data_IF_115484459537
#
_entry.id   IF_115484459537
#
_cell.length_a   1.000
_cell.length_b   1.000
_cell.length_c   1.000
_cell.angle_alpha   90.00
_cell.angle_beta   90.00
_cell.angle_gamma   90.00
#
_symmetry.space_group_name_H-M   'P 1'
#
loop_
_entity.id
_entity.type
_entity.pdbx_description
1 polymer ?
#
# COMPACT_ATOMS: atom_id res chain seq x y z
N UNK A 1 -30.39 2.94 5.95
CA UNK A 1 -29.94 3.20 7.29
C UNK A 1 -28.44 2.46 7.83
N UNK A 2 -27.74 2.39 7.81
CA UNK A 2 -26.54 1.70 8.73
C UNK A 2 -26.81 2.03 9.82
N UNK A 3 -27.47 0.96 10.78
CA UNK A 3 -27.53 1.51 12.53
C UNK A 3 -26.27 1.60 13.18
N UNK A 4 -26.14 2.78 14.02
CA UNK A 4 -25.31 3.65 14.61
C UNK A 4 -25.15 3.09 15.88
N UNK A 5 -25.04 1.48 15.72
CA UNK A 5 -25.30 0.99 17.05
C UNK A 5 -24.26 -0.14 17.25
N UNK A 6 -23.08 0.29 16.74
CA UNK A 6 -22.09 -0.83 17.23
C UNK A 6 -21.70 -0.57 18.65
N UNK A 7 -21.64 -1.74 19.01
CA UNK A 7 -21.48 -1.78 20.87
C UNK A 7 -19.79 -1.35 20.79
N UNK A 8 -19.83 -0.70 21.77
CA UNK A 8 -18.19 -0.05 22.15
C UNK A 8 -17.81 -1.06 22.45
N UNK A 9 -17.75 -2.16 23.21
CA UNK A 9 -16.56 -3.06 22.98
C UNK A 9 -16.13 -3.48 21.75
N UNK A 10 -17.04 -3.67 20.64
CA UNK A 10 -16.51 -4.31 19.40
C UNK A 10 -15.90 -3.44 18.44
N UNK A 11 -16.25 -2.18 18.50
CA UNK A 11 -15.05 -1.24 17.72
C UNK A 11 -14.14 -0.95 18.65
N UNK A 12 -13.66 -1.07 19.62
CA UNK A 12 -12.47 -1.58 20.45
C UNK A 12 -12.02 -3.00 20.22
N UNK A 13 -12.40 -3.47 20.19
CA UNK A 13 -11.65 -4.89 19.45
C UNK A 13 -11.34 -5.06 18.10
N UNK A 14 -12.20 -4.54 17.14
CA UNK A 14 -11.84 -3.97 15.49
C UNK A 14 -10.52 -3.35 15.50
N UNK A 15 -10.55 -1.87 16.85
CA UNK A 15 -9.06 -1.46 16.17
C UNK A 15 -7.95 -2.18 17.15
N UNK A 16 -8.19 -3.25 18.30
CA UNK A 16 -6.96 -3.96 18.95
C UNK A 16 -6.91 -4.87 17.37
N UNK A 17 -6.99 -5.34 16.51
CA UNK A 17 -7.08 -6.41 15.63
C UNK A 17 -6.39 -5.65 14.45
N UNK A 18 -6.85 -4.26 14.31
CA UNK A 18 -6.04 -3.84 13.21
C UNK A 18 -4.92 -3.47 13.86
N UNK A 19 -4.60 -2.83 14.97
CA UNK A 19 -3.14 -2.62 15.69
C UNK A 19 -2.20 -3.96 15.66
N UNK A 20 -2.80 -4.91 15.98
CA UNK A 20 -2.11 -6.08 15.91
C UNK A 20 -1.93 -6.52 14.03
N UNK A 21 -2.45 -6.44 13.49
CA UNK A 21 -2.37 -6.37 12.16
C UNK A 21 -1.40 -5.20 11.64
N UNK A 22 -1.08 -4.30 11.89
CA UNK A 22 -0.27 -3.28 11.10
C UNK A 22 1.20 -3.39 12.43
N UNK A 23 1.12 -3.79 13.23
CA UNK A 23 2.64 -4.14 14.06
C UNK A 23 3.16 -5.30 13.24
N UNK A 24 2.94 -6.31 12.76
CA UNK A 24 3.06 -7.55 12.32
C UNK A 24 3.49 -7.48 10.87
N UNK A 25 2.83 -6.18 10.27
CA UNK A 25 2.90 -5.40 8.84
C UNK A 25 3.94 -5.17 8.76
N UNK A 26 4.38 -4.28 9.88
CA UNK A 26 5.58 -3.37 9.94
C UNK A 26 6.91 -3.97 10.66
N UNK A 27 6.89 -5.36 11.47
CA UNK A 27 7.66 -5.92 11.72
C UNK A 27 8.23 -6.63 9.78
N UNK A 28 7.37 -7.29 9.38
CA UNK A 28 7.66 -7.61 8.01
C UNK A 28 8.48 -7.01 7.31
N UNK A 29 7.80 -5.69 6.89
CA UNK A 29 8.28 -4.44 5.61
C UNK A 29 9.81 -4.07 6.40
N UNK A 30 9.68 -4.03 7.79
CA UNK A 30 11.12 -3.78 8.28
C UNK A 30 12.57 -4.88 8.23
N UNK A 31 12.22 -6.00 8.09
CA UNK A 31 12.63 -7.31 7.82
C UNK A 31 13.54 -7.19 6.44
N UNK A 32 14.94 -7.25 6.75
CA UNK A 32 15.77 -6.99 4.73
C UNK A 32 15.68 -8.64 4.47
N UNK A 33 15.36 -9.41 5.18
CA UNK A 33 15.24 -10.50 4.19
C UNK A 33 14.12 -10.86 3.60
N UNK A 34 12.60 -9.72 4.40
CA UNK A 34 11.79 -10.65 3.41
C UNK A 34 11.18 -9.42 2.21
N UNK A 35 10.66 -10.54 1.21
CA UNK A 35 10.33 -10.14 0.04
C UNK A 35 9.65 -9.11 -0.43
N UNK A 36 9.01 -8.36 0.43
CA UNK A 36 8.00 -7.15 0.36
C UNK A 36 9.06 -5.74 1.85
N UNK A 37 9.64 -6.93 1.75
CA UNK A 37 10.51 -5.14 2.64
C UNK A 37 10.44 -4.04 1.81
N UNK A 38 10.85 -2.80 2.52
CA UNK A 38 10.96 -1.32 2.34
C UNK A 38 11.79 -1.38 1.21
N UNK A 39 12.88 -2.08 0.85
CA UNK A 39 13.41 -1.67 -0.51
C UNK A 39 13.42 -2.74 -1.58
N UNK A 40 12.77 -3.98 -1.37
CA UNK A 40 12.45 -4.32 -2.74
C UNK A 40 10.81 -3.72 -2.93
N UNK A 41 9.89 -3.23 -2.10
CA UNK A 41 8.75 -2.58 -2.63
C UNK A 41 9.55 -1.25 -3.51
N UNK A 42 10.23 -0.30 -3.09
CA UNK A 42 10.76 0.66 -3.50
C UNK A 42 11.19 0.46 -4.71
N UNK A 43 12.32 -0.38 -5.11
CA UNK A 43 12.49 -1.28 -6.47
C UNK A 43 11.84 -1.65 -7.14
N UNK A 44 10.58 -2.41 -7.00
CA UNK A 44 9.44 -2.58 -7.59
C UNK A 44 8.59 -0.94 -8.23
N UNK A 45 8.91 -0.08 -6.98
CA UNK A 45 7.61 1.05 -7.84
C UNK A 45 8.74 1.74 -8.46
N UNK A 46 10.02 1.94 -8.29
CA UNK A 46 11.32 2.55 -9.37
C UNK A 46 11.20 1.55 -10.80
N UNK A 47 11.72 0.55 -10.77
CA UNK A 47 11.19 -0.49 -12.04
C UNK A 47 9.80 0.18 -13.08
N UNK A 48 9.18 0.20 -12.02
CA UNK A 48 7.26 0.12 -12.60
C UNK A 48 7.18 1.56 -13.36
N UNK A 49 7.73 2.83 -12.59
CA UNK A 49 7.85 3.67 -12.92
C UNK A 49 8.43 4.10 -14.20
N UNK A 50 10.21 3.43 -13.87
CA UNK A 50 11.37 3.38 -15.25
C UNK A 50 10.55 2.57 -16.78
N UNK A 51 9.36 1.63 -16.58
CA UNK A 51 9.44 0.75 -17.72
C UNK A 51 8.49 1.48 -18.14
N UNK A 52 7.50 2.01 -17.56
CA UNK A 52 6.13 2.86 -17.70
C UNK A 52 5.97 4.50 -18.52
N UNK A 53 7.72 4.88 -18.42
CA UNK A 53 7.93 6.63 -18.58
C UNK A 53 8.06 6.40 -20.32
N UNK A 54 7.19 5.72 -20.88
CA UNK A 54 7.55 5.83 -22.18
C UNK A 54 6.36 6.51 -23.49
N UNK A 55 6.52 7.02 -24.23
CA UNK A 55 5.30 7.63 -24.66
C UNK A 55 4.33 6.57 -25.34
N UNK A 56 4.69 5.53 -25.83
CA UNK A 56 3.72 4.41 -26.12
C UNK A 56 2.85 3.97 -25.13
N UNK A 57 3.28 4.06 -23.84
CA UNK A 57 2.70 3.39 -23.24
C UNK A 57 1.98 4.15 -22.33
N UNK A 58 2.31 6.05 -21.83
CA UNK A 58 1.12 6.59 -21.28
C UNK A 58 0.50 7.26 -21.95
N UNK A 59 0.15 6.46 -23.34
CA UNK A 59 -1.24 6.45 -24.30
C UNK A 59 -2.83 6.17 -23.16
N UNK A 60 -2.07 5.12 -22.42
CA UNK A 60 -2.68 4.67 -21.47
C UNK A 60 -3.29 5.87 -20.43
N UNK A 61 -4.22 6.56 -19.98
CA UNK A 61 -4.50 7.43 -18.90
C UNK A 61 -4.20 7.43 -17.83
N UNK A 62 -4.50 6.00 -16.76
CA UNK A 62 -4.42 5.64 -15.67
C UNK A 62 -2.98 5.39 -15.47
N UNK A 63 -1.89 4.71 -16.18
CA UNK A 63 -0.67 5.03 -16.64
C UNK A 63 0.29 6.29 -16.59
N UNK A 64 -0.69 7.45 -17.23
CA UNK A 64 0.08 8.66 -17.80
C UNK A 64 -0.13 9.36 -15.86
N UNK A 65 -1.49 9.11 -15.38
CA UNK A 65 -1.85 10.17 -14.41
C UNK A 65 -0.57 9.38 -12.91
N UNK A 66 -0.65 7.87 -12.90
CA UNK A 66 -0.06 7.33 -12.16
C UNK A 66 1.22 8.20 -12.14
N UNK A 67 2.17 7.52 -13.05
CA UNK A 67 3.58 8.38 -13.46
C UNK A 67 3.84 10.05 -12.98
N UNK A 68 2.66 10.77 -13.69
CA UNK A 68 2.54 11.89 -13.22
C UNK A 68 2.67 12.57 -12.05
N UNK A 69 2.26 11.29 -10.92
CA UNK A 69 2.07 11.45 -9.60
C UNK A 69 3.38 11.26 -8.30
N UNK A 70 4.28 9.91 -9.32
CA UNK A 70 5.43 9.50 -8.77
C UNK A 70 6.43 10.95 -9.38
N UNK A 71 6.67 11.81 -10.17
CA UNK A 71 7.84 12.73 -10.51
C UNK A 71 7.05 13.91 -10.11
#
# INVERSE_FOLDING_TARGET
AISADTDPKMATLMDEDRRRRLMALEEKIRDPSYIANLDCLLDTVTALVSDCDHDNVKIIKNIETYIKRCK
#
